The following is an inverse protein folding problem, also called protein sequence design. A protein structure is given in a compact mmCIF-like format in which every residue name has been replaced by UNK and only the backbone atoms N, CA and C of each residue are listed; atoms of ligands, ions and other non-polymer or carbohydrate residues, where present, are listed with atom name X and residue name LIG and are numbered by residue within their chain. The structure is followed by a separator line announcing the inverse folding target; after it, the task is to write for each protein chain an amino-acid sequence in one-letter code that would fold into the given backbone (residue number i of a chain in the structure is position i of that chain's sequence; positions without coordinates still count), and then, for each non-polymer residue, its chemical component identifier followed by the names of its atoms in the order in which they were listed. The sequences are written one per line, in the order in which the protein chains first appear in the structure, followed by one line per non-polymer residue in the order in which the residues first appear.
data_IF_169893690394
#
_entry.id   IF_169893690394
#
_cell.length_a   1.000
_cell.length_b   1.000
_cell.length_c   1.000
_cell.angle_alpha   90.00
_cell.angle_beta   90.00
_cell.angle_gamma   90.00
#
_symmetry.space_group_name_H-M   'P 1'
#
loop_
_entity.id
_entity.type
_entity.pdbx_description
1 polymer ?
#
# COMPACT_ATOMS: atom_id res chain seq x y z
N UNK A 1 7.14 27.16 -11.59
CA UNK A 1 5.85 27.69 -11.00
C UNK A 1 4.36 26.78 -12.01
N UNK A 2 3.89 25.70 -11.20
CA UNK A 2 3.20 24.91 -11.44
C UNK A 2 1.87 25.18 -11.69
N UNK A 3 1.85 24.69 -13.18
CA UNK A 3 -0.43 24.90 -13.42
C UNK A 3 -1.09 24.12 -12.26
N UNK A 4 -2.28 24.29 -12.70
CA UNK A 4 -3.40 23.59 -12.12
C UNK A 4 -3.03 22.10 -12.91
N UNK A 5 -3.18 22.04 -13.83
CA UNK A 5 -2.95 20.43 -14.55
C UNK A 5 -1.58 19.57 -14.10
N UNK A 6 -0.11 20.34 -14.19
CA UNK A 6 0.84 19.96 -13.20
C UNK A 6 0.06 19.46 -11.79
N UNK A 7 -0.52 19.85 -11.43
CA UNK A 7 -0.88 19.78 -9.96
C UNK A 7 -1.82 18.45 -9.82
N UNK A 8 -2.89 18.53 -10.83
CA UNK A 8 -3.63 17.15 -10.75
C UNK A 8 -3.05 15.69 -11.23
N UNK A 9 -1.95 15.92 -12.43
CA UNK A 9 -1.23 15.22 -12.70
C UNK A 9 -0.05 14.72 -11.75
N UNK A 10 0.59 15.40 -10.77
CA UNK A 10 1.10 15.00 -9.77
C UNK A 10 0.28 14.17 -8.32
N UNK A 11 -0.70 14.61 -8.37
CA UNK A 11 -2.07 14.20 -7.31
C UNK A 11 -2.02 12.83 -8.07
N UNK A 12 -2.08 12.43 -9.41
CA UNK A 12 -2.93 11.18 -10.04
C UNK A 12 -1.55 10.68 -9.57
N UNK A 13 -0.51 10.73 -9.72
CA UNK A 13 1.07 10.05 -9.62
C UNK A 13 1.02 9.65 -8.23
N UNK A 14 0.63 10.37 -7.36
CA UNK A 14 1.13 10.44 -5.86
C UNK A 14 0.03 9.08 -5.43
N UNK A 15 -1.46 9.44 -5.64
CA UNK A 15 -2.79 8.33 -5.62
C UNK A 15 -2.33 6.94 -5.96
N UNK A 16 -1.76 6.89 -7.14
CA UNK A 16 -1.43 5.64 -8.06
C UNK A 16 -0.21 4.98 -6.81
N UNK A 17 0.85 5.74 -6.72
CA UNK A 17 1.53 5.14 -5.67
C UNK A 17 1.09 4.38 -4.45
N UNK A 18 0.16 5.19 -3.65
CA UNK A 18 -0.78 4.74 -2.55
C UNK A 18 -2.05 3.63 -3.06
N UNK A 19 -2.16 3.57 -3.97
CA UNK A 19 -3.01 2.36 -4.88
C UNK A 19 -2.11 1.05 -4.83
N UNK A 20 -0.91 1.13 -5.57
CA UNK A 20 -0.42 -0.34 -5.46
C UNK A 20 0.76 -0.25 -3.90
N UNK A 21 0.35 0.24 -3.50
CA UNK A 21 0.62 0.27 -1.98
C UNK A 21 -0.34 -0.57 -1.42
N UNK A 22 -1.40 -0.16 -1.20
CA UNK A 22 -3.01 -0.80 -0.49
C UNK A 22 -2.47 -2.22 -1.18
N UNK A 23 -2.70 -2.44 -2.77
CA UNK A 23 -2.70 -3.77 -3.46
C UNK A 23 -1.40 -4.45 -3.13
N UNK A 24 -0.40 -4.35 -2.41
CA UNK A 24 0.59 -4.96 -2.33
C UNK A 24 0.46 -5.84 -0.84
N UNK A 25 -0.48 -5.03 0.12
CA UNK A 25 -0.35 -4.99 1.47
C UNK A 25 -1.40 -6.17 1.41
N UNK A 26 -2.92 -6.39 0.62
CA UNK A 26 -3.70 -6.91 0.36
C UNK A 26 -2.84 -8.35 0.48
N UNK A 27 -2.13 -8.36 -0.76
CA UNK A 27 -1.43 -9.57 -1.31
C UNK A 27 -0.65 -10.35 -0.26
N UNK A 28 -0.11 -9.51 -0.08
CA UNK A 28 1.83 -10.01 1.07
C UNK A 28 0.54 -10.72 2.25
N UNK A 29 -0.63 -9.77 2.84
CA UNK A 29 -1.74 -10.49 3.89
C UNK A 29 -2.00 -12.28 3.17
N UNK A 30 -2.44 -12.27 2.03
CA UNK A 30 -3.52 -13.21 1.70
C UNK A 30 -2.24 -14.77 1.49
N UNK A 31 -0.72 -14.27 1.08
CA UNK A 31 0.55 -14.80 1.26
C UNK A 31 0.52 -15.50 2.45
N UNK A 32 0.82 -14.77 3.71
CA UNK A 32 0.96 -14.80 4.95
C UNK A 32 0.04 -15.55 5.88
N UNK A 33 -1.20 -15.38 5.15
CA UNK A 33 -2.74 -16.57 5.59
C UNK A 33 -2.18 -17.40 5.16
N UNK A 34 -2.24 -17.71 3.65
CA UNK A 34 -1.67 -18.73 2.73
C UNK A 34 -0.89 -20.02 3.35
N UNK A 35 0.38 -19.62 3.99
CA UNK A 35 1.25 -19.84 4.69
C UNK A 35 1.15 -20.24 6.07
N UNK A 36 0.34 -19.79 6.82
CA UNK A 36 -0.95 -19.84 8.47
C UNK A 36 -1.46 -20.92 7.97
N UNK A 37 -2.35 -21.55 7.04
CA UNK A 37 -3.02 -22.42 6.49
C UNK A 37 -2.53 -23.44 5.90
N UNK A 38 -1.47 -23.38 5.72
CA UNK A 38 -0.79 -24.75 4.88
C UNK A 38 -1.07 -25.17 3.54
N UNK A 39 -1.93 -23.77 2.95
CA UNK A 39 -2.00 -23.91 0.88
C UNK A 39 -0.89 -24.38 0.86
N UNK A 40 0.68 -23.96 0.89
CA UNK A 40 1.79 -24.39 0.45
C UNK A 40 1.79 -26.14 -0.26
N UNK A 41 0.96 -27.01 0.65
CA UNK A 41 0.64 -27.84 0.54
C UNK A 41 -0.42 -28.54 -0.36
N UNK A 42 -1.79 -28.29 0.10
CA UNK A 42 -3.03 -28.51 -0.52
C UNK A 42 -3.80 -27.08 0.01
N UNK A 43 -4.43 -26.60 -1.52
CA UNK A 43 -4.59 -25.10 -1.18
C UNK A 43 -5.93 -25.36 -1.25
N UNK A 44 -6.74 -24.45 -0.29
CA UNK A 44 -8.73 -24.33 -0.41
C UNK A 44 -8.89 -23.46 -0.74
N UNK A 45 -9.45 -23.55 -2.30
CA UNK A 45 -10.04 -22.55 -3.22
C UNK A 45 -11.17 -21.54 -2.12
N UNK A 46 -12.02 -22.26 -1.82
CA UNK A 46 -13.00 -21.58 -1.61
C UNK A 46 -13.10 -20.53 -0.26
N UNK A 47 -12.06 -20.91 0.64
CA UNK A 47 -11.51 -20.36 2.03
C UNK A 47 -10.47 -18.99 1.41
N UNK A 48 -9.91 -19.46 0.38
CA UNK A 48 -8.37 -18.76 -0.56
C UNK A 48 -10.14 -17.53 -0.59
N UNK A 49 -10.40 -17.86 -1.63
CA UNK A 49 -11.86 -16.59 -2.31
C UNK A 49 -12.70 -15.67 -0.90
N UNK A 50 -12.92 -16.43 0.18
CA UNK A 50 -13.30 -15.92 1.30
C UNK A 50 -12.48 -14.64 1.89
N UNK A 51 -11.10 -15.38 2.04
CA UNK A 51 -10.00 -14.62 2.52
C UNK A 51 -9.69 -12.97 1.81
N UNK A 52 -9.71 -13.37 0.31
CA UNK A 52 -9.52 -12.28 -1.25
C UNK A 52 -11.07 -11.23 -0.65
N UNK A 53 -11.72 -11.78 -0.49
CA UNK A 53 -13.42 -10.61 -0.63
C UNK A 53 -12.93 -9.97 0.81
N UNK A 54 -12.55 -10.99 1.65
CA UNK A 54 -12.64 -9.84 3.47
C UNK A 54 -11.13 -8.86 2.72
N UNK A 55 -9.96 -9.11 2.57
CA UNK A 55 -9.11 -8.26 2.28
C UNK A 55 -9.82 -7.34 1.63
N UNK A 56 -10.49 -7.44 0.01
CA UNK A 56 -11.05 -6.50 -0.65
C UNK A 56 -11.83 -5.16 0.05
N UNK A 57 -12.78 -5.87 0.94
CA UNK A 57 -13.53 -4.82 1.81
C UNK A 57 -12.92 -4.35 2.87
N UNK A 58 -11.71 -4.71 3.10
CA UNK A 58 -11.12 -3.48 4.37
C UNK A 58 -10.43 -2.49 4.04
N UNK A 59 -10.24 -1.83 4.99
CA UNK A 59 -9.46 -0.55 5.20
C UNK A 59 -7.93 -1.23 5.26
N UNK A 60 -7.47 -0.27 4.44
CA UNK A 60 -6.10 -0.15 4.94
C UNK A 60 -5.28 -0.20 5.95
N UNK A 61 -6.04 0.68 7.06
CA UNK A 61 -5.48 0.41 8.43
C UNK A 61 -5.79 -1.11 9.14
N UNK A 62 -7.19 -1.38 9.03
CA UNK A 62 -7.03 -3.25 9.14
C UNK A 62 -6.32 -3.46 8.45
N UNK A 63 -5.71 -4.52 7.20
CA UNK A 63 -5.12 -4.95 6.67
C UNK A 63 -3.81 -4.24 7.18
N UNK A 64 -3.03 -3.73 7.81
CA UNK A 64 -2.12 -3.44 8.49
C UNK A 64 -1.52 -3.80 9.56
N UNK A 65 -3.08 -3.15 10.31
CA UNK A 65 -3.37 -4.08 12.21
C UNK A 65 -3.35 -5.38 11.98
N UNK A 66 -4.04 -6.26 10.73
CA UNK A 66 -3.98 -7.94 10.64
C UNK A 66 -2.80 -8.32 10.40
N UNK A 67 -2.21 -7.66 9.32
CA UNK A 67 -0.33 -7.73 8.47
C UNK A 67 0.31 -7.99 9.94
N UNK A 68 0.15 -6.80 10.97
CA UNK A 68 1.06 -7.22 12.12
C UNK A 68 1.26 -8.22 12.98
N UNK A 69 -0.23 -8.70 12.93
CA UNK A 69 -0.50 -10.13 13.71
C UNK A 69 0.39 -11.34 13.30
N UNK A 70 -0.12 -11.31 11.79
CA UNK A 70 0.55 -12.18 11.26
C UNK A 70 1.91 -12.66 10.74
N UNK A 71 2.71 -11.49 11.07
CA UNK A 71 4.08 -11.36 10.25
C UNK A 71 4.86 -10.77 11.38
N UNK A 72 6.17 -11.30 11.50
CA UNK A 72 7.07 -10.56 12.99
C UNK A 72 8.08 -9.71 11.83
N UNK A 73 7.36 -8.28 12.04
CA UNK A 73 7.98 -7.53 11.25
C UNK A 73 9.03 -6.30 11.98
N UNK A 74 9.83 -6.14 11.60
CA UNK A 74 11.12 -5.38 12.42
C UNK A 74 10.10 -3.73 12.40
N UNK A 75 10.75 -3.31 13.41
CA UNK A 75 10.01 -1.78 14.14
C UNK A 75 10.13 -0.83 13.10
N UNK A 76 11.26 -1.13 12.20
CA UNK A 76 11.45 0.05 11.15
C UNK A 76 10.47 0.07 10.09
N UNK A 77 9.80 -1.60 9.61
CA UNK A 77 9.22 -1.65 8.72
C UNK A 77 7.20 -1.35 9.42
N UNK A 78 7.54 -1.82 10.80
CA UNK A 78 6.18 -1.18 11.20
C UNK A 78 5.66 0.36 10.99
N UNK A 79 7.06 1.43 11.49
CA UNK A 79 7.15 2.48 11.27
C UNK A 79 6.64 3.42 9.83
N UNK A 80 7.49 2.71 8.86
CA UNK A 80 7.27 2.95 7.91
C UNK A 80 5.73 2.32 6.97
N UNK A 81 5.32 1.64 7.42
CA UNK A 81 4.17 0.96 6.80
C UNK A 81 2.88 2.67 7.72
N UNK A 82 3.34 2.37 9.18
CA UNK A 82 2.38 3.44 9.71
C UNK A 82 2.89 4.37 9.02
N UNK A 83 3.39 5.59 8.56
CA UNK A 83 3.35 6.24 8.59
C UNK A 83 3.34 6.62 6.68
N UNK A 84 3.31 5.50 5.99
CA UNK A 84 3.00 5.48 4.68
C UNK A 84 0.87 5.55 4.46
N UNK A 85 0.54 4.58 5.72
CA UNK A 85 -0.68 5.11 5.99
C UNK A 85 -1.61 6.42 6.35
N UNK A 86 -0.80 7.01 7.31
CA UNK A 86 -1.01 8.38 7.73
C UNK A 86 -0.67 9.34 6.06
N UNK A 87 0.49 9.21 5.44
CA UNK A 87 0.31 9.70 4.21
C UNK A 87 -0.57 10.01 2.94
N UNK A 88 -0.92 8.72 2.69
CA UNK A 88 -2.34 7.77 2.13
C UNK A 88 -4.00 8.20 2.84
N UNK A 89 -3.91 8.65 3.67
CA UNK A 89 -5.16 9.15 4.46
C UNK A 89 -5.22 10.84 4.60
N UNK A 90 -3.59 11.53 4.27
CA UNK A 90 -3.42 12.96 3.93
C UNK A 90 -3.81 12.72 2.52
N UNK A 91 -3.30 12.23 1.91
CA UNK A 91 -3.56 12.51 0.63
C UNK A 91 -4.95 12.67 0.04
N UNK A 92 -6.27 11.29 0.18
CA UNK A 92 -7.29 10.95 0.13
C UNK A 92 -8.10 11.97 1.13
N UNK A 93 -7.97 12.34 1.80
CA UNK A 93 -9.39 12.77 3.21
C UNK A 93 -8.59 14.40 3.12
N UNK A 94 -7.73 14.83 3.13
CA UNK A 94 -6.75 16.18 4.10
C UNK A 94 -6.00 16.85 2.83
N UNK A 95 -5.63 16.32 1.84
CA UNK A 95 -4.76 17.75 0.92
C UNK A 95 -5.28 18.43 0.14
N UNK A 96 -6.76 18.75 -0.33
CA UNK A 96 -6.73 19.88 -0.62
C UNK A 96 -7.94 20.53 0.12
N UNK A 97 -8.61 19.63 1.54
CA UNK A 97 -8.43 20.48 2.85
C UNK A 97 -7.88 21.38 3.71
N UNK A 98 -6.62 20.89 3.77
CA UNK A 98 -5.05 21.84 4.27
C UNK A 98 -4.71 22.55 3.24
N UNK A 99 -4.75 22.44 2.53
CA UNK A 99 -4.49 23.85 1.49
C UNK A 99 -5.34 24.44 0.88
N UNK A 100 -6.44 24.80 0.41
CA UNK A 100 -7.47 25.36 0.60
C UNK A 100 -7.33 26.37 -0.41
N UNK A 101 -7.45 27.80 -0.74
CA UNK A 101 -7.42 28.39 -1.63
C UNK A 101 -5.85 28.37 -2.20
N UNK A 102 -4.92 27.63 -1.67
CA UNK A 102 -3.10 28.00 -2.18
C UNK A 102 -3.60 27.38 -3.83
N UNK A 103 -4.55 26.66 -4.30
CA UNK A 103 -4.56 26.55 -5.13
C UNK A 103 -4.88 27.29 -6.72
N UNK A 104 -5.52 28.37 -6.37
CA UNK A 104 -5.30 29.69 -6.43
C UNK A 104 -4.48 30.75 -7.28
N UNK A 105 -3.45 30.59 -6.13
CA UNK A 105 -2.42 31.48 -6.61
C UNK A 105 -1.02 30.57 -7.37
N UNK A 106 -0.03 30.69 -7.80
CA UNK A 106 0.98 30.33 -8.50
C UNK A 106 2.45 30.08 -7.21
N UNK A 107 2.67 30.61 -6.31
CA UNK A 107 3.29 30.06 -5.22
C UNK A 107 2.13 29.13 -4.23
N UNK A 108 1.11 29.30 -3.89
CA UNK A 108 0.23 27.96 -3.49
C UNK A 108 0.86 27.10 -4.43
N UNK A 109 0.75 26.93 -5.53
CA UNK A 109 0.31 25.73 -6.29
C UNK A 109 1.63 24.91 -6.57
N UNK A 110 3.15 25.28 -6.29
CA UNK A 110 4.61 25.22 -6.18
C UNK A 110 4.41 24.38 -5.11
N UNK A 111 3.69 25.03 -3.69
CA UNK A 111 3.76 24.66 -2.32
C UNK A 111 2.91 23.19 -2.48
N UNK A 112 2.05 23.18 -3.23
CA UNK A 112 1.02 21.82 -3.02
C UNK A 112 1.66 20.99 -3.92
N UNK A 113 2.43 21.47 -5.02
CA UNK A 113 3.45 20.16 -5.93
C UNK A 113 4.76 19.69 -5.11
N UNK A 114 4.91 20.43 -3.96
CA UNK A 114 6.49 20.25 -3.24
C UNK A 114 5.61 19.24 -2.13
N UNK A 115 4.33 19.34 -1.87
CA UNK A 115 3.92 18.40 -0.52
C UNK A 115 3.41 17.52 -0.80
N UNK A 116 3.06 16.95 -2.09
CA UNK A 116 2.84 15.36 -3.06
C UNK A 116 4.25 14.82 -3.12
N UNK A 117 5.13 15.74 -3.55
CA UNK A 117 6.56 14.98 -3.96
C UNK A 117 6.61 14.13 -2.79
N UNK A 118 6.79 15.23 -1.59
CA UNK A 118 6.95 14.45 0.09
C UNK A 118 6.00 12.94 0.13
N UNK A 119 4.60 13.05 -0.34
CA UNK A 119 3.51 12.40 -0.37
C UNK A 119 4.22 10.95 -1.15
N UNK A 120 4.13 11.36 -2.05
CA UNK A 120 4.56 10.37 -3.24
C UNK A 120 6.04 9.52 -2.89
N UNK A 121 7.00 10.27 -2.47
CA UNK A 121 8.49 9.55 -1.91
C UNK A 121 8.04 8.77 -0.62
N UNK A 122 7.16 9.26 0.22
CA UNK A 122 6.96 8.12 1.21
C UNK A 122 5.86 6.82 1.33
N UNK A 123 4.54 7.08 -0.07
CA UNK A 123 4.31 6.24 -0.60
C UNK A 123 4.65 5.08 -1.42
N UNK A 124 5.43 5.63 -2.49
CA UNK A 124 6.38 4.73 -3.33
C UNK A 124 7.51 4.00 -2.42
N UNK A 125 7.89 4.21 -1.38
CA UNK A 125 8.70 3.86 -0.58
C UNK A 125 8.47 3.05 -0.14
N UNK A 126 7.19 3.02 0.14
CA UNK A 126 7.06 2.13 1.24
C UNK A 126 5.76 0.71 0.24
N UNK A 127 5.30 1.25 -0.98
CA UNK A 127 5.20 0.20 -2.14
C UNK A 127 6.47 -0.22 -2.51
N UNK A 128 7.72 0.22 -2.74
CA UNK A 128 8.32 -0.69 -3.12
C UNK A 128 8.99 -2.04 -2.03
N UNK A 129 8.82 -1.63 -1.01
CA UNK A 129 8.95 -2.44 -0.16
C UNK A 129 8.09 -4.02 0.49
N UNK A 130 7.01 -3.61 0.36
CA UNK A 130 5.70 -3.69 0.38
C UNK A 130 5.96 -4.93 -1.16
N UNK A 131 5.90 -4.68 -2.08
CA UNK A 131 5.76 -5.43 -3.36
C UNK A 131 7.58 -6.34 -3.83
N UNK A 132 8.54 -6.12 -2.82
CA UNK A 132 9.59 -7.36 -2.85
C UNK A 132 9.32 -7.95 -1.58
N UNK A 133 8.86 -7.72 -0.96
CA UNK A 133 8.30 -8.73 0.32
C UNK A 133 7.21 -9.96 -0.11
N UNK A 134 6.17 -9.22 -1.02
CA UNK A 134 4.89 -10.08 -1.62
C UNK A 134 5.42 -10.90 -2.92
N UNK A 135 6.79 -10.13 -3.39
CA UNK A 135 7.66 -11.39 -4.56
C UNK A 135 8.26 -12.25 -3.72
N UNK A 136 9.02 -12.04 -2.73
CA UNK A 136 9.56 -13.24 -1.91
C UNK A 136 8.42 -14.54 -1.40
N UNK A 137 7.76 -13.68 -0.82
CA UNK A 137 6.55 -14.65 -0.29
C UNK A 137 6.09 -15.80 -1.69
N UNK A 138 5.39 -15.29 -2.31
CA UNK A 138 5.02 -15.52 -4.00
C UNK A 138 5.66 -16.88 -4.35
N UNK A 139 7.00 -16.67 -4.56
CA UNK A 139 8.37 -17.16 -4.93
C UNK A 139 8.40 -18.47 -4.01
N UNK A 140 8.15 -18.45 -2.68
CA UNK A 140 8.39 -19.35 -1.73
C UNK A 140 6.93 -20.26 -2.07
N UNK A 141 6.19 -19.65 -2.21
CA UNK A 141 5.04 -20.72 -2.01
C UNK A 141 4.93 -21.15 -3.16
N UNK A 142 5.50 -20.99 -4.75
CA UNK A 142 5.47 -21.59 -5.98
C UNK A 142 6.30 -22.28 -6.18
N UNK A 143 7.29 -22.45 -5.42
CA UNK A 143 8.79 -23.16 -4.95
C UNK A 143 8.13 -24.38 -4.74
N UNK A 144 7.75 -24.46 -3.29
CA UNK A 144 7.04 -25.76 -2.06
C UNK A 144 5.77 -26.26 -2.71
N UNK A 145 5.62 -25.42 -3.87
CA UNK A 145 4.59 -26.80 -4.90
C UNK A 145 5.19 -27.26 -6.07
N UNK A 146 6.29 -26.80 -6.48
CA UNK A 146 7.41 -27.58 -7.50
C UNK A 146 8.27 -28.91 -6.51
N UNK A 147 8.40 -29.18 -5.49
CA UNK A 147 9.04 -29.74 -5.16
C UNK A 147 8.11 -31.53 -4.97
N UNK A 148 6.62 -31.18 -5.13
CA UNK A 148 5.56 -32.08 -4.86
C UNK A 148 5.24 -32.50 -5.72
N UNK A 149 5.05 -32.23 -7.23
CA UNK A 149 5.11 -32.67 -8.89
C UNK A 149 6.27 -33.58 -9.36
#
# INVERSE_FOLDING_TARGET
MATRDELYAKFGITAEAAQLFETELGSLLLCARGLERGWRHEGDPDDARKLLDHIECSTLGQLLGTLKNCVSLDHGLVDRFASALKARNRLFHRFYEAHGFKIQTDEGRDEMVADLEVLHSELFNAWQVASKMTALATSFLLEAKREQG
#
